data_IF_781293566735
#
_entry.id   IF_781293566735
#
_cell.length_a   1.000
_cell.length_b   1.000
_cell.length_c   1.000
_cell.angle_alpha   90.00
_cell.angle_beta   90.00
_cell.angle_gamma   90.00
#
_symmetry.space_group_name_H-M   'P 1'
#
loop_
_entity.id
_entity.type
_entity.pdbx_description
1 polymer ?
#
# COMPACT_ATOMS: atom_id res chain seq x y z
N UNK A 1 -41.97 53.36 -7.39
CA UNK A 1 -41.43 52.70 -8.81
C UNK A 1 -40.64 51.20 -8.94
N UNK A 2 -41.56 50.13 -9.70
CA UNK A 2 -40.79 49.23 -9.80
C UNK A 2 -39.70 49.11 -10.91
N UNK A 3 -38.86 48.33 -10.80
CA UNK A 3 -37.99 47.69 -11.52
C UNK A 3 -37.00 46.91 -10.64
N UNK A 4 -36.72 45.43 -11.06
CA UNK A 4 -36.72 44.50 -12.21
C UNK A 4 -36.25 43.29 -11.49
N UNK A 5 -36.93 42.35 -11.78
CA UNK A 5 -36.48 41.21 -11.38
C UNK A 5 -36.03 40.30 -12.16
N UNK A 6 -34.48 40.21 -11.79
CA UNK A 6 -33.29 39.41 -12.43
C UNK A 6 -33.87 37.79 -12.39
N UNK A 7 -34.58 37.43 -13.19
CA UNK A 7 -34.49 36.21 -13.60
C UNK A 7 -33.07 35.23 -14.03
N UNK A 8 -33.13 34.59 -12.68
CA UNK A 8 -31.45 33.65 -12.74
C UNK A 8 -32.21 32.61 -14.28
N UNK A 9 -31.33 32.59 -15.09
CA UNK A 9 -31.70 31.38 -16.24
C UNK A 9 -31.25 30.03 -15.45
N UNK A 10 -32.26 29.32 -15.05
CA UNK A 10 -32.08 27.72 -15.30
C UNK A 10 -31.36 27.22 -16.39
N UNK A 11 -29.95 26.56 -16.38
CA UNK A 11 -29.18 26.22 -17.79
C UNK A 11 -29.14 24.47 -17.60
N UNK A 12 -29.74 23.60 -16.77
CA UNK A 12 -30.50 22.26 -16.72
C UNK A 12 -31.51 21.88 -15.94
N UNK A 13 -32.12 20.76 -16.20
CA UNK A 13 -33.25 20.19 -15.78
C UNK A 13 -32.60 19.53 -14.28
N UNK A 14 -30.80 19.11 -14.06
CA UNK A 14 -30.33 18.82 -13.71
C UNK A 14 -30.50 19.88 -11.91
N UNK A 15 -30.55 21.33 -12.35
CA UNK A 15 -30.37 22.22 -11.81
C UNK A 15 -31.78 21.90 -10.96
N UNK A 16 -32.81 22.27 -11.11
CA UNK A 16 -34.45 21.83 -10.76
C UNK A 16 -34.45 20.78 -9.63
N UNK A 17 -33.49 19.64 -9.83
CA UNK A 17 -33.51 18.61 -8.89
C UNK A 17 -32.26 18.98 -7.75
N UNK A 18 -31.58 19.89 -8.27
CA UNK A 18 -30.40 20.22 -6.88
C UNK A 18 -30.66 21.35 -5.79
N UNK A 19 -31.84 21.32 -5.91
CA UNK A 19 -32.06 22.63 -4.45
C UNK A 19 -32.63 22.16 -3.14
N UNK A 20 -31.96 21.21 -2.85
CA UNK A 20 -31.69 21.17 -1.38
C UNK A 20 -30.20 21.47 -0.71
N UNK A 21 -29.84 22.80 -1.07
CA UNK A 21 -28.59 22.88 -0.77
C UNK A 21 -28.26 22.75 0.96
N UNK A 22 -27.79 21.93 1.71
CA UNK A 22 -28.11 22.22 3.47
C UNK A 22 -27.83 23.57 4.32
N UNK A 23 -28.59 23.83 4.79
CA UNK A 23 -28.60 25.46 5.22
C UNK A 23 -27.22 25.54 5.87
N UNK A 24 -26.88 27.13 5.54
CA UNK A 24 -25.69 27.31 6.22
C UNK A 24 -25.77 26.76 7.74
N UNK A 25 -24.34 26.26 8.38
CA UNK A 25 -24.79 25.70 10.00
C UNK A 25 -24.15 27.26 10.60
N UNK A 26 -25.15 27.89 11.32
CA UNK A 26 -24.78 29.03 12.37
C UNK A 26 -23.22 29.12 12.77
N UNK A 27 -22.39 30.10 12.70
CA UNK A 27 -20.91 30.60 13.12
C UNK A 27 -20.93 29.94 14.60
N UNK A 28 -21.94 30.25 15.66
CA UNK A 28 -21.58 30.09 16.84
C UNK A 28 -21.93 28.42 16.85
N UNK A 29 -23.02 27.87 16.53
CA UNK A 29 -23.03 26.40 16.67
C UNK A 29 -21.87 25.47 16.06
N UNK A 30 -20.68 25.96 14.60
CA UNK A 30 -20.28 25.66 14.28
C UNK A 30 -18.62 25.45 15.32
N UNK A 31 -18.82 26.99 15.76
CA UNK A 31 -17.95 27.02 17.26
C UNK A 31 -18.10 26.40 18.66
N UNK A 32 -19.20 25.92 18.77
CA UNK A 32 -19.52 25.18 19.70
C UNK A 32 -18.73 23.56 19.31
N UNK A 33 -19.08 23.16 18.23
CA UNK A 33 -18.87 21.88 17.69
C UNK A 33 -17.26 21.51 17.92
N UNK A 34 -16.88 22.82 17.46
CA UNK A 34 -14.76 22.90 17.44
C UNK A 34 -14.57 23.13 18.86
N UNK A 35 -15.41 23.32 19.49
CA UNK A 35 -14.45 23.20 21.00
C UNK A 35 -14.91 22.31 21.69
N UNK A 36 -15.76 21.31 21.27
CA UNK A 36 -16.33 20.33 22.01
C UNK A 36 -15.54 18.91 20.93
N UNK A 37 -14.73 18.80 20.00
CA UNK A 37 -13.68 18.46 19.50
C UNK A 37 -12.90 18.41 20.22
N UNK A 38 -12.35 20.05 20.49
CA UNK A 38 -10.73 20.02 20.38
C UNK A 38 -10.91 19.53 22.27
N UNK A 39 -11.50 19.45 23.02
CA UNK A 39 -12.13 19.06 24.54
C UNK A 39 -11.99 17.79 24.10
N UNK A 40 -12.37 16.53 23.13
CA UNK A 40 -12.26 15.33 23.29
C UNK A 40 -11.30 14.75 22.65
N UNK A 41 -10.04 15.32 22.02
CA UNK A 41 -8.68 15.20 21.81
C UNK A 41 -8.23 15.36 22.75
N UNK A 42 -8.06 16.57 23.95
CA UNK A 42 -7.70 17.19 25.13
C UNK A 42 -7.46 16.14 25.82
N UNK A 43 -8.90 15.51 26.61
CA UNK A 43 -9.07 15.22 27.55
C UNK A 43 -8.98 13.76 27.37
N UNK A 44 -9.01 13.05 26.32
CA UNK A 44 -9.11 11.86 25.66
C UNK A 44 -8.01 11.14 25.19
N UNK A 45 -6.89 12.19 24.75
CA UNK A 45 -5.47 11.62 24.70
C UNK A 45 -5.90 11.54 23.04
N UNK A 46 -6.46 11.70 22.06
CA UNK A 46 -6.92 11.13 20.97
C UNK A 46 -6.29 11.90 19.94
N UNK A 47 -5.56 11.06 18.89
CA UNK A 47 -4.86 11.77 17.60
C UNK A 47 -6.47 12.76 16.66
N UNK A 48 -5.60 13.81 16.63
CA UNK A 48 -6.45 15.11 16.02
C UNK A 48 -7.36 14.62 14.59
N UNK A 49 -6.48 13.53 14.09
CA UNK A 49 -7.55 13.22 12.70
C UNK A 49 -8.57 12.28 13.28
N UNK A 50 -8.96 12.12 14.23
CA UNK A 50 -9.75 11.09 15.00
C UNK A 50 -11.41 11.52 14.04
N UNK A 51 -11.22 13.18 13.80
CA UNK A 51 -12.82 13.50 13.71
C UNK A 51 -13.00 13.49 11.85
N UNK A 52 -11.49 13.22 11.43
CA UNK A 52 -11.95 12.96 10.36
C UNK A 52 -12.14 11.33 9.41
N UNK A 53 -12.44 10.47 10.26
CA UNK A 53 -12.29 9.26 10.46
C UNK A 53 -13.96 8.98 10.11
N UNK A 54 -14.62 8.47 9.08
CA UNK A 54 -15.80 8.20 8.82
C UNK A 54 -16.48 6.96 9.50
N UNK A 55 -15.97 6.48 10.50
CA UNK A 55 -16.38 5.82 11.72
C UNK A 55 -17.37 7.28 12.49
N UNK A 56 -16.23 7.71 12.99
CA UNK A 56 -16.64 8.73 14.19
C UNK A 56 -17.88 9.91 13.47
N UNK A 57 -17.79 10.29 11.93
CA UNK A 57 -18.83 10.93 11.47
C UNK A 57 -19.82 10.09 11.61
N UNK A 58 -19.66 8.78 11.08
CA UNK A 58 -20.96 7.96 11.16
C UNK A 58 -21.67 8.10 12.84
N UNK A 59 -20.95 8.22 14.02
CA UNK A 59 -21.25 8.12 14.83
C UNK A 59 -21.73 9.24 15.75
N UNK A 60 -21.21 10.02 14.98
CA UNK A 60 -21.89 11.62 15.20
C UNK A 60 -23.16 12.04 14.59
N UNK A 61 -23.56 11.32 13.08
CA UNK A 61 -24.55 11.54 12.98
C UNK A 61 -25.69 10.48 13.55
N UNK A 62 -25.48 9.62 14.06
CA UNK A 62 -26.27 8.29 14.64
C UNK A 62 -26.40 9.11 16.12
N UNK A 63 -25.34 9.38 16.61
CA UNK A 63 -26.25 10.34 18.35
C UNK A 63 -26.84 11.87 17.91
N UNK A 64 -26.84 12.61 16.86
CA UNK A 64 -27.33 13.66 16.68
C UNK A 64 -29.04 12.92 16.22
N UNK A 65 -28.77 11.69 15.43
CA UNK A 65 -30.31 11.48 15.00
C UNK A 65 -31.09 10.77 16.38
N UNK A 66 -30.31 10.49 17.38
CA UNK A 66 -30.77 9.92 18.64
C UNK A 66 -31.89 11.15 19.47
N UNK A 67 -30.72 12.31 18.89
CA UNK A 67 -31.18 13.60 20.08
C UNK A 67 -32.27 13.67 19.48
N UNK A 68 -32.62 13.81 18.51
CA UNK A 68 -33.70 14.21 17.66
C UNK A 68 -35.28 13.59 17.72
N UNK A 69 -34.91 12.26 18.16
CA UNK A 69 -35.75 11.07 18.22
C UNK A 69 -36.46 11.11 19.75
N UNK A 70 -35.54 11.22 20.89
CA UNK A 70 -36.26 10.97 21.68
C UNK A 70 -37.32 11.78 22.42
N UNK A 71 -37.29 13.38 21.93
CA UNK A 71 -38.57 14.32 22.44
C UNK A 71 -38.50 15.22 23.67
N UNK A 72 -37.14 14.61 24.15
CA UNK A 72 -36.77 15.01 25.89
C UNK A 72 -35.33 15.39 25.61
N UNK A 73 -35.22 17.31 26.37
CA UNK A 73 -33.85 17.76 26.40
C UNK A 73 -32.83 16.75 26.99
N UNK A 74 -33.19 16.03 27.94
CA UNK A 74 -32.74 15.28 29.16
C UNK A 74 -32.21 13.97 29.23
N UNK A 75 -31.30 13.81 28.06
CA UNK A 75 -31.00 12.18 27.53
C UNK A 75 -29.37 12.21 28.45
N UNK A 76 -29.67 11.28 29.53
CA UNK A 76 -28.65 11.23 30.11
C UNK A 76 -27.46 10.03 29.17
N UNK A 77 -26.10 10.76 28.99
CA UNK A 77 -25.12 9.98 27.92
C UNK A 77 -24.85 9.00 28.29
N UNK A 78 -24.21 9.13 29.80
CA UNK A 78 -23.84 7.40 30.02
C UNK A 78 -24.68 6.55 29.76
N UNK A 79 -26.18 6.80 30.21
CA UNK A 79 -27.26 4.96 29.89
C UNK A 79 -27.27 5.38 28.30
N UNK A 80 -27.08 5.94 27.41
CA UNK A 80 -26.95 6.06 25.99
C UNK A 80 -25.83 5.17 25.51
N UNK A 81 -24.34 5.55 25.84
CA UNK A 81 -23.22 5.11 25.42
C UNK A 81 -22.92 3.75 25.88
N UNK A 82 -22.61 2.70 24.97
CA UNK A 82 -22.18 1.30 25.63
C UNK A 82 -21.28 1.27 26.29
N UNK A 83 -21.10 0.50 27.45
CA UNK A 83 -19.99 -0.01 28.08
C UNK A 83 -18.93 -0.79 27.24
N UNK A 84 -17.67 -0.55 27.11
CA UNK A 84 -16.45 -1.15 26.30
C UNK A 84 -16.83 -2.80 26.50
N UNK A 85 -17.34 -3.34 27.34
CA UNK A 85 -17.54 -4.61 27.03
C UNK A 85 -18.30 -5.32 25.73
N UNK A 86 -19.37 -4.77 25.48
CA UNK A 86 -20.78 -4.21 24.99
C UNK A 86 -20.46 -4.19 23.72
N UNK A 87 -19.13 -3.23 23.42
CA UNK A 87 -18.37 -2.96 22.14
C UNK A 87 -17.80 -4.07 21.51
N UNK A 88 -16.47 -4.36 22.98
CA UNK A 88 -16.24 -5.61 22.69
C UNK A 88 -16.89 -7.26 21.64
N UNK A 89 -17.89 -7.47 22.78
CA UNK A 89 -18.79 -8.51 22.20
C UNK A 89 -19.13 -8.24 20.96
N UNK A 90 -19.64 -6.50 20.69
CA UNK A 90 -20.11 -6.29 19.01
C UNK A 90 -19.30 -6.27 18.01
N UNK A 91 -18.26 -6.06 18.33
CA UNK A 91 -16.91 -6.20 17.35
C UNK A 91 -17.11 -8.04 16.91
N UNK A 92 -16.61 -9.19 17.98
CA UNK A 92 -16.39 -9.73 17.19
C UNK A 92 -17.67 -10.77 16.69
N UNK A 93 -18.78 -10.13 16.95
CA UNK A 93 -20.09 -10.53 16.62
C UNK A 93 -20.25 -9.93 14.89
N UNK A 94 -19.96 -8.70 14.52
CA UNK A 94 -19.88 -8.24 13.64
C UNK A 94 -18.88 -8.37 12.63
N UNK A 95 -17.42 -9.02 13.52
CA UNK A 95 -16.47 -9.81 12.62
C UNK A 95 -16.67 -11.14 12.17
N UNK A 96 -18.18 -12.31 12.64
CA UNK A 96 -18.55 -13.47 12.63
C UNK A 96 -19.26 -13.30 11.26
N UNK A 97 -20.28 -12.13 11.56
CA UNK A 97 -20.98 -11.99 10.45
C UNK A 97 -20.68 -11.48 8.87
N UNK A 98 -19.68 -10.48 8.81
CA UNK A 98 -19.12 -10.34 7.91
C UNK A 98 -17.88 -11.39 7.54
N UNK A 99 -17.26 -12.22 8.21
CA UNK A 99 -16.56 -13.37 7.74
C UNK A 99 -17.62 -14.68 6.86
N UNK A 100 -18.46 -15.10 7.63
CA UNK A 100 -19.63 -15.65 6.92
C UNK A 100 -20.16 -15.13 5.53
N UNK A 101 -20.23 -13.75 5.70
CA UNK A 101 -20.46 -13.27 3.99
C UNK A 101 -19.04 -13.40 3.24
N UNK A 102 -18.08 -13.28 3.74
CA UNK A 102 -16.89 -13.23 2.68
C UNK A 102 -16.53 -14.96 2.15
N UNK A 103 -17.08 -15.85 3.13
CA UNK A 103 -16.83 -17.08 3.08
C UNK A 103 -18.07 -17.34 1.69
N UNK A 104 -19.07 -16.87 1.85
CA UNK A 104 -20.08 -16.62 0.56
C UNK A 104 -19.24 -16.45 -1.17
N UNK A 105 -18.71 -15.04 -0.94
CA UNK A 105 -17.69 -14.38 -1.79
C UNK A 105 -17.17 -15.46 -2.35
N UNK A 106 -16.13 -15.90 -1.48
CA UNK A 106 -14.94 -17.01 -1.42
C UNK A 106 -15.45 -18.05 -2.22
N UNK A 107 -16.45 -18.82 -2.16
CA UNK A 107 -16.82 -20.12 -2.58
C UNK A 107 -16.87 -19.92 -4.44
N UNK A 108 -17.61 -19.02 -4.54
CA UNK A 108 -17.89 -18.03 -5.77
C UNK A 108 -16.35 -17.62 -6.56
N UNK A 109 -15.52 -17.40 -6.24
CA UNK A 109 -14.32 -17.08 -6.67
C UNK A 109 -13.72 -17.75 -7.67
N UNK A 110 -13.77 -17.69 -8.65
CA UNK A 110 -13.35 -18.44 -10.07
C UNK A 110 -11.37 -18.13 -9.91
N UNK A 111 -11.40 -16.86 -9.97
CA UNK A 111 -10.15 -16.25 -9.82
C UNK A 111 -10.19 -15.10 -8.39
N UNK A 112 -8.53 -15.31 -7.87
CA UNK A 112 -8.16 -14.28 -7.27
C UNK A 112 -6.44 -13.99 -6.71
N UNK A 113 -5.85 -13.25 -5.98
CA UNK A 113 -5.09 -13.42 -5.98
C UNK A 113 -4.82 -13.14 -4.21
N UNK A 114 -3.62 -13.32 -3.87
CA UNK A 114 -2.94 -13.49 -2.23
C UNK A 114 -1.88 -12.38 -1.96
N UNK A 115 -1.81 -11.28 -1.18
CA UNK A 115 -0.90 -10.88 -0.86
C UNK A 115 -0.11 -10.93 0.51
N UNK A 116 0.73 -11.95 0.62
CA UNK A 116 1.24 -12.19 1.90
C UNK A 116 2.75 -11.67 2.33
N UNK A 117 2.60 -10.95 3.53
CA UNK A 117 3.40 -9.80 3.93
C UNK A 117 3.73 -10.56 5.67
N UNK A 118 5.43 -10.51 5.52
CA UNK A 118 5.47 -10.97 7.04
C UNK A 118 6.63 -9.90 7.48
N UNK A 119 6.55 -9.36 8.45
CA UNK A 119 7.03 -8.52 9.37
C UNK A 119 7.30 -8.81 10.94
N UNK A 120 8.48 -8.11 11.55
CA UNK A 120 9.18 -7.84 12.65
C UNK A 120 8.34 -6.78 13.65
N UNK A 121 7.36 -6.72 14.50
CA UNK A 121 7.38 -5.61 15.25
C UNK A 121 7.94 -5.45 16.26
N UNK A 122 9.30 -4.49 16.04
CA UNK A 122 10.65 -4.04 16.61
C UNK A 122 10.74 -4.06 18.17
N UNK A 123 9.38 -3.61 18.71
CA UNK A 123 9.70 -3.17 20.14
C UNK A 123 9.29 -4.56 21.00
N UNK A 124 8.63 -5.54 20.17
CA UNK A 124 7.79 -6.50 20.77
C UNK A 124 8.49 -8.16 20.64
N UNK A 125 9.43 -7.34 19.12
CA UNK A 125 10.22 -8.50 18.80
C UNK A 125 8.80 -9.59 18.16
N UNK A 126 7.93 -9.61 18.17
CA UNK A 126 6.33 -10.73 17.79
C UNK A 126 6.69 -10.53 15.92
N UNK A 127 7.37 -11.74 15.66
CA UNK A 127 6.72 -11.37 14.24
C UNK A 127 5.30 -11.50 13.27
N UNK A 128 4.71 -11.44 12.47
CA UNK A 128 2.96 -11.59 12.09
C UNK A 128 3.51 -11.59 10.75
N UNK A 129 2.18 -12.35 10.29
CA UNK A 129 1.97 -13.07 9.00
C UNK A 129 0.41 -12.35 8.38
N UNK A 130 0.72 -11.20 7.44
CA UNK A 130 -0.52 -10.75 7.09
C UNK A 130 -0.81 -11.22 5.90
N UNK A 131 -2.37 -11.71 5.31
CA UNK A 131 -2.63 -12.34 4.42
C UNK A 131 -3.83 -11.52 3.98
N UNK A 132 -3.77 -10.58 2.65
CA UNK A 132 -4.55 -10.16 2.40
C UNK A 132 -5.15 -11.01 1.02
N UNK A 133 -6.54 -11.15 0.58
CA UNK A 133 -7.65 -11.33 -0.44
C UNK A 133 -7.87 -10.11 -1.61
N UNK A 134 -7.48 -10.71 -2.98
CA UNK A 134 -7.67 -9.72 -3.84
C UNK A 134 -8.33 -10.82 -4.87
N UNK A 135 -9.34 -9.85 -5.14
CA UNK A 135 -9.89 -10.19 -6.17
C UNK A 135 -10.80 -9.19 -7.73
N UNK A 136 -11.00 -8.84 -8.61
CA UNK A 136 -11.99 -8.36 -9.14
C UNK A 136 -13.50 -8.76 -9.69
N UNK A 137 -14.23 -7.95 -8.61
CA UNK A 137 -15.61 -8.29 -8.80
C UNK A 137 -16.20 -7.97 -9.87
N UNK A 138 -17.54 -7.73 -9.65
CA UNK A 138 -18.57 -7.06 -10.90
C UNK A 138 -18.03 -5.65 -10.82
N UNK A 139 -18.23 -5.12 -12.40
CA UNK A 139 -17.99 -3.63 -12.99
C UNK A 139 -16.35 -3.19 -12.93
N UNK A 140 -15.35 -4.88 -12.67
CA UNK A 140 -14.27 -4.22 -12.85
C UNK A 140 -13.81 -3.70 -11.59
N UNK A 141 -14.14 -3.65 -10.64
CA UNK A 141 -14.04 -3.39 -9.25
C UNK A 141 -13.08 -3.89 -8.36
N UNK A 142 -11.75 -3.40 -8.06
CA UNK A 142 -10.43 -4.25 -7.27
C UNK A 142 -11.76 -4.17 -5.87
N UNK A 143 -11.50 -5.77 -5.05
CA UNK A 143 -11.27 -5.52 -3.77
C UNK A 143 -10.23 -6.07 -3.09
N UNK A 144 -10.15 -5.49 -1.95
CA UNK A 144 -8.77 -6.08 -0.68
C UNK A 144 -9.26 -6.34 0.49
N UNK A 145 -9.21 -7.72 0.80
CA UNK A 145 -9.63 -8.06 2.37
C UNK A 145 -8.67 -8.23 2.88
N UNK A 146 -8.20 -7.87 4.00
CA UNK A 146 -7.38 -9.07 5.27
C UNK A 146 -8.17 -10.26 5.83
N UNK A 147 -7.80 -10.95 5.68
CA UNK A 147 -7.94 -12.31 5.58
C UNK A 147 -7.51 -13.21 7.00
N UNK A 148 -6.34 -11.97 7.29
CA UNK A 148 -5.69 -13.11 7.99
C UNK A 148 -4.40 -11.81 8.96
N UNK A 149 -4.34 -11.72 10.11
CA UNK A 149 -2.93 -10.39 10.77
C UNK A 149 -2.33 -11.59 11.90
N UNK A 150 -1.68 -12.53 11.85
CA UNK A 150 -1.61 -13.01 13.14
C UNK A 150 -0.11 -13.33 13.35
N UNK A 151 -0.21 -13.28 14.66
CA UNK A 151 1.62 -13.54 15.31
C UNK A 151 1.76 -14.82 14.37
N UNK A 152 3.13 -14.99 13.98
CA UNK A 152 3.61 -15.90 13.35
C UNK A 152 5.30 -16.09 14.08
N UNK A 153 5.10 -17.02 14.70
CA UNK A 153 6.03 -17.78 15.70
C UNK A 153 6.73 -19.03 15.26
N UNK A 154 7.56 -19.01 13.93
CA UNK A 154 8.10 -19.42 13.59
C UNK A 154 9.72 -20.21 13.97
N UNK A 155 9.13 -21.30 15.00
CA UNK A 155 10.47 -21.52 15.56
C UNK A 155 11.72 -22.46 14.66
N UNK A 156 10.58 -22.55 13.27
CA UNK A 156 11.96 -23.28 12.12
C UNK A 156 11.93 -22.26 10.87
N UNK A 157 11.47 -21.27 10.76
CA UNK A 157 11.11 -20.33 9.79
C UNK A 157 11.44 -20.80 8.25
N UNK A 158 10.86 -22.12 8.30
CA UNK A 158 10.76 -22.63 6.77
C UNK A 158 9.70 -22.67 6.36
N UNK A 159 9.89 -22.79 4.57
CA UNK A 159 8.78 -22.38 3.43
C UNK A 159 8.13 -23.47 3.72
N UNK A 160 7.99 -24.50 4.43
CA UNK A 160 7.15 -25.46 4.03
C UNK A 160 6.02 -25.10 5.26
N UNK A 161 6.56 -24.74 6.63
CA UNK A 161 5.66 -24.14 7.82
C UNK A 161 4.82 -23.15 7.29
N UNK A 162 5.40 -22.16 6.58
CA UNK A 162 4.73 -20.94 6.23
C UNK A 162 3.71 -21.18 4.75
N UNK A 163 3.89 -22.38 3.93
CA UNK A 163 2.82 -22.88 3.27
C UNK A 163 1.80 -23.12 3.69
N UNK A 164 1.93 -24.25 5.00
CA UNK A 164 0.87 -25.04 6.09
C UNK A 164 0.32 -23.68 6.68
N UNK A 165 1.15 -22.79 6.92
CA UNK A 165 0.42 -21.71 8.32
C UNK A 165 -1.22 -20.77 6.69
N UNK A 166 -0.48 -20.47 6.07
CA UNK A 166 -1.29 -19.95 5.23
C UNK A 166 -2.35 -20.56 3.90
N UNK A 167 -2.75 -22.29 3.81
CA UNK A 167 -3.18 -22.78 3.96
C UNK A 167 -4.80 -23.10 5.15
N UNK A 168 -3.91 -23.22 6.04
CA UNK A 168 -4.94 -23.52 7.38
C UNK A 168 -5.96 -21.91 7.22
N UNK A 169 -5.39 -21.01 7.02
CA UNK A 169 -6.22 -19.31 7.11
C UNK A 169 -7.20 -19.58 5.18
N UNK A 170 -6.79 -19.96 4.42
CA UNK A 170 -7.39 -19.86 3.10
C UNK A 170 -8.82 -21.13 3.42
N UNK A 171 -8.31 -22.38 4.55
CA UNK A 171 -9.59 -23.30 4.43
C UNK A 171 -10.75 -22.64 5.19
N UNK A 172 -10.27 -21.72 6.30
CA UNK A 172 -11.35 -21.34 6.85
C UNK A 172 -11.83 -19.90 5.68
N UNK A 173 -11.73 -19.94 5.35
CA UNK A 173 -12.22 -19.44 3.80
C UNK A 173 -12.89 -19.86 2.57
N UNK A 174 -12.37 -21.46 2.72
CA UNK A 174 -12.94 -22.33 1.36
C UNK A 174 -11.87 -21.83 0.22
N UNK A 175 -11.16 -21.36 0.00
CA UNK A 175 -9.63 -20.63 -0.94
C UNK A 175 -8.51 -21.82 -0.80
N UNK A 176 -8.78 -22.23 -1.99
CA UNK A 176 -7.45 -22.81 -2.40
C UNK A 176 -6.56 -22.82 -3.24
N UNK A 177 -5.22 -22.83 -3.08
CA UNK A 177 -3.74 -22.36 -4.01
C UNK A 177 -3.96 -22.86 -5.15
N UNK A 178 -4.13 -23.25 -6.27
CA UNK A 178 -3.69 -23.62 -7.73
C UNK A 178 -2.96 -23.05 -8.26
N UNK A 179 -2.85 -23.63 -9.88
CA UNK A 179 -2.02 -23.08 -10.94
C UNK A 179 -2.25 -22.03 -11.67
N UNK A 180 -3.81 -21.52 -11.81
CA UNK A 180 -4.32 -20.58 -11.75
C UNK A 180 -4.25 -19.31 -10.75
N UNK A 181 -4.28 -19.23 -9.84
CA UNK A 181 -3.65 -18.47 -8.64
C UNK A 181 -3.21 -18.01 -8.76
N UNK A 182 -2.48 -16.54 -7.91
CA UNK A 182 -1.34 -16.06 -8.04
C UNK A 182 -1.03 -15.75 -6.69
N UNK A 183 0.35 -15.81 -6.41
CA UNK A 183 0.46 -15.01 -4.84
C UNK A 183 1.37 -14.25 -4.66
N UNK A 184 1.73 -13.03 -4.44
CA UNK A 184 2.11 -11.77 -4.37
C UNK A 184 3.14 -11.74 -2.88
N UNK A 185 4.48 -11.68 -2.90
CA UNK A 185 4.95 -12.38 -1.40
C UNK A 185 6.80 -11.06 -1.87
N UNK A 186 6.74 -10.54 -0.56
CA UNK A 186 8.73 -9.80 -0.54
C UNK A 186 9.73 -11.02 -1.34
N UNK A 187 10.60 -10.60 -1.52
CA UNK A 187 11.51 -11.33 -2.11
C UNK A 187 12.69 -12.24 -0.83
N UNK A 188 12.27 -12.37 -0.08
CA UNK A 188 13.39 -13.36 1.06
C UNK A 188 12.86 -14.51 0.04
N UNK A 189 14.17 -15.39 0.97
CA UNK A 189 14.76 -17.01 -0.17
C UNK A 189 13.70 -18.09 0.34
N UNK A 190 12.85 -17.63 1.64
CA UNK A 190 12.07 -18.79 1.56
C UNK A 190 10.90 -18.63 1.41
N UNK A 191 10.06 -17.48 0.62
CA UNK A 191 8.93 -17.41 -0.19
C UNK A 191 8.95 -17.66 -1.82
N UNK A 192 10.15 -18.41 -2.26
CA UNK A 192 9.71 -19.31 -3.81
C UNK A 192 9.54 -20.12 -3.27
N UNK A 193 10.25 -20.60 -2.29
CA UNK A 193 10.17 -22.43 -2.04
C UNK A 193 8.53 -22.61 -1.84
N UNK A 194 7.89 -21.40 -0.40
CA UNK A 194 6.69 -21.27 0.02
C UNK A 194 5.56 -21.83 -1.08
N UNK A 195 5.41 -21.09 -2.16
CA UNK A 195 4.80 -20.95 -3.16
C UNK A 195 4.97 -21.10 -4.63
N UNK A 196 6.32 -21.55 -5.23
CA UNK A 196 6.55 -22.00 -6.42
C UNK A 196 6.01 -23.11 -7.05
N UNK A 197 4.95 -23.99 -6.02
CA UNK A 197 4.86 -25.73 -6.74
C UNK A 197 3.33 -25.35 -7.13
N UNK A 198 2.74 -24.83 -6.62
CA UNK A 198 0.82 -24.92 -6.38
C UNK A 198 0.36 -23.84 -7.13
N UNK A 199 1.22 -22.59 -7.25
CA UNK A 199 0.43 -21.40 -7.83
C UNK A 199 1.24 -20.54 -8.47
N UNK A 200 1.19 -19.33 -8.75
CA UNK A 200 2.10 -18.02 -9.43
C UNK A 200 2.71 -17.35 -8.52
N UNK A 201 4.06 -17.26 -8.48
CA UNK A 201 4.34 -15.92 -7.42
C UNK A 201 4.62 -15.28 -7.88
N UNK A 202 4.39 -13.97 -7.60
CA UNK A 202 5.09 -13.30 -7.68
C UNK A 202 5.87 -12.30 -6.77
N UNK A 203 7.20 -11.69 -7.55
CA UNK A 203 8.07 -10.66 -6.05
C UNK A 203 7.44 -9.76 -6.01
N UNK A 204 7.38 -9.05 -4.82
CA UNK A 204 6.92 -7.61 -4.67
C UNK A 204 8.49 -6.36 -4.84
N UNK A 205 7.71 -5.89 -6.23
CA UNK A 205 8.78 -4.43 -6.62
C UNK A 205 8.80 -3.29 -5.43
N UNK A 206 8.06 -3.22 -4.30
CA UNK A 206 8.45 -2.47 -3.27
C UNK A 206 9.97 -2.98 -2.38
N UNK A 207 10.00 -4.25 -1.94
CA UNK A 207 10.82 -5.07 -1.30
C UNK A 207 12.29 -4.78 -2.14
N UNK A 208 12.12 -5.26 -3.03
CA UNK A 208 12.62 -5.14 -4.52
C UNK A 208 14.18 -4.03 -4.39
N UNK A 209 13.06 -3.24 -4.66
CA UNK A 209 13.90 -1.05 -4.64
C UNK A 209 14.34 -0.94 -3.64
N UNK A 210 13.61 -1.33 -2.26
CA UNK A 210 14.17 -1.44 -1.22
C UNK A 210 15.70 -1.75 -0.56
N UNK A 211 15.54 -3.23 -1.12
CA UNK A 211 16.84 -4.06 -0.91
C UNK A 211 18.03 -3.42 -1.80
N UNK A 212 17.82 -2.79 -3.40
CA UNK A 212 19.02 -2.43 -3.97
C UNK A 212 19.15 -0.79 -3.42
N UNK A 213 18.54 0.11 -2.67
CA UNK A 213 18.40 0.69 -1.93
C UNK A 213 19.62 0.68 -0.67
N UNK A 214 18.89 0.30 0.38
CA UNK A 214 19.94 -0.36 1.28
C UNK A 214 21.53 -0.93 1.30
N UNK A 215 21.39 -1.68 -0.34
CA UNK A 215 22.67 -2.38 -0.45
C UNK A 215 23.54 -0.96 -1.06
N UNK A 216 22.77 -0.27 -1.67
CA UNK A 216 23.50 1.06 -2.66
C UNK A 216 24.55 1.61 -1.11
N UNK A 217 23.58 2.31 -0.33
CA UNK A 217 23.71 2.98 0.91
C UNK A 217 24.60 2.40 2.46
N UNK A 218 24.13 0.85 2.39
CA UNK A 218 24.60 0.69 3.82
C UNK A 218 25.17 -0.95 3.49
N UNK A 219 25.78 -1.41 2.20
CA UNK A 219 26.55 -2.25 2.30
C UNK A 219 27.39 -2.04 1.87
N UNK A 220 28.87 -2.67 1.60
CA UNK A 220 30.25 -2.91 1.34
C UNK A 220 30.31 -3.83 0.34
N UNK A 221 29.09 -4.91 0.39
CA UNK A 221 29.01 -5.78 -0.67
C UNK A 221 28.19 -6.62 -0.67
N UNK A 222 27.29 -7.00 -1.84
CA UNK A 222 26.34 -7.96 -1.66
C UNK A 222 26.99 -9.49 -2.40
N UNK A 223 25.98 -10.55 -1.56
CA UNK A 223 25.93 -12.01 -2.37
C UNK A 223 24.99 -12.08 -3.23
N UNK A 224 25.23 -12.56 -4.36
CA UNK A 224 24.62 -12.78 -5.35
C UNK A 224 24.45 -13.90 -5.38
N UNK A 225 24.93 -14.92 -4.59
CA UNK A 225 24.76 -16.44 -4.77
C UNK A 225 26.19 -16.91 -4.13
N UNK A 226 25.52 -18.27 -3.25
CA UNK A 226 26.96 -18.95 -2.49
C UNK A 226 27.81 -19.05 -2.55
N UNK A 227 28.35 -18.52 -3.99
CA UNK A 227 29.79 -18.17 -4.61
C UNK A 227 30.09 -17.43 -5.24
N UNK A 228 29.46 -16.01 -5.32
CA UNK A 228 29.84 -14.82 -6.01
C UNK A 228 29.21 -13.31 -5.14
N UNK A 229 30.38 -13.05 -5.02
CA UNK A 229 30.54 -11.71 -3.85
C UNK A 229 30.55 -10.47 -5.17
N UNK A 230 30.01 -9.11 -5.06
CA UNK A 230 30.28 -8.10 -5.58
C UNK A 230 30.10 -6.95 -4.77
N UNK A 231 31.35 -6.28 -5.01
CA UNK A 231 31.74 -5.06 -3.82
C UNK A 231 30.96 -4.07 -4.30
N UNK A 232 30.52 -3.06 -3.51
CA UNK A 232 29.49 -2.13 -3.41
C UNK A 232 30.09 -0.52 -3.66
N UNK A 233 30.28 0.13 -4.16
CA UNK A 233 31.24 0.90 -5.46
C UNK A 233 30.64 2.42 -4.90
N UNK A 234 29.93 2.44 -3.48
CA UNK A 234 29.37 4.00 -3.05
C UNK A 234 29.69 4.82 -1.84
N UNK A 235 30.89 4.21 -1.84
CA UNK A 235 31.39 5.01 -0.54
C UNK A 235 31.46 5.97 -0.21
N UNK A 236 31.35 7.36 -1.11
CA UNK A 236 30.55 8.84 -0.64
C UNK A 236 29.61 8.55 -0.62
N UNK A 237 28.56 8.13 -0.82
CA UNK A 237 27.10 8.71 -0.71
C UNK A 237 27.20 7.59 0.91
N UNK A 238 27.45 6.22 0.94
CA UNK A 238 27.38 5.36 2.00
C UNK A 238 27.92 6.23 3.70
N UNK A 239 29.20 6.76 3.02
CA UNK A 239 29.59 7.65 4.24
C UNK A 239 29.21 9.09 4.77
N UNK A 240 28.72 9.86 3.77
CA UNK A 240 27.62 10.75 4.09
C UNK A 240 26.19 10.52 4.43
N UNK A 241 25.58 9.21 4.61
CA UNK A 241 24.39 8.75 5.27
C UNK A 241 24.48 8.25 6.32
N UNK A 242 26.29 8.06 6.83
CA UNK A 242 26.10 7.21 8.25
C UNK A 242 26.43 8.29 8.60
N UNK A 243 27.33 9.69 8.26
CA UNK A 243 27.28 10.62 8.95
C UNK A 243 25.59 11.35 9.70
N UNK A 244 24.61 11.47 8.63
CA UNK A 244 23.36 11.68 8.92
C UNK A 244 22.60 10.65 9.95
N UNK A 245 23.08 9.27 9.90
CA UNK A 245 22.16 8.68 11.04
C UNK A 245 22.94 8.77 11.89
N UNK A 246 24.05 9.68 12.11
CA UNK A 246 24.91 9.31 13.68
C UNK A 246 24.34 10.45 14.01
N UNK A 247 24.35 11.37 13.04
CA UNK A 247 23.36 12.60 13.95
C UNK A 247 21.91 12.73 13.85
N UNK A 248 21.03 12.32 13.35
CA UNK A 248 20.06 12.16 13.62
C UNK A 248 19.32 10.77 15.23
N UNK A 249 20.73 10.07 14.64
CA UNK A 249 20.31 9.18 16.43
C UNK A 249 20.44 10.21 17.56
N UNK A 250 21.55 10.94 17.56
CA UNK A 250 22.15 11.55 18.39
C UNK A 250 20.98 12.43 18.59
N UNK A 251 20.34 13.22 18.21
CA UNK A 251 19.12 14.20 18.17
C UNK A 251 18.00 13.63 18.98
N UNK A 252 17.84 12.50 18.06
CA UNK A 252 16.78 11.48 18.71
C UNK A 252 17.18 11.35 20.28
N UNK A 253 18.27 10.83 20.56
CA UNK A 253 18.62 10.38 21.92
C UNK A 253 18.75 11.90 22.98
N UNK A 254 19.12 12.76 22.42
CA UNK A 254 18.92 14.00 23.69
C UNK A 254 17.57 14.69 23.38
N UNK A 255 16.47 14.25 23.17
CA UNK A 255 15.55 15.05 22.72
C UNK A 255 15.18 15.92 22.07
N UNK A 256 16.16 16.73 20.90
CA UNK A 256 15.80 17.80 20.71
C UNK A 256 15.54 18.24 19.65
N UNK A 257 15.01 16.92 18.96
CA UNK A 257 14.23 16.95 17.61
C UNK A 257 12.61 18.33 17.88
N UNK A 258 12.35 18.90 19.12
CA UNK A 258 11.36 19.98 19.50
C UNK A 258 12.21 20.96 18.86
N UNK A 259 13.06 21.34 18.61
CA UNK A 259 13.93 22.56 18.52
C UNK A 259 14.35 22.72 17.15
N UNK A 260 13.19 21.49 16.24
CA UNK A 260 13.40 22.09 14.74
C UNK A 260 11.75 22.29 14.30
N UNK A 261 12.06 23.15 12.76
CA UNK A 261 11.07 23.68 12.25
C UNK A 261 10.42 22.35 11.70
N UNK A 262 11.19 20.83 11.38
CA UNK A 262 10.65 19.73 11.24
C UNK A 262 10.89 18.68 11.89
N UNK A 263 9.87 17.43 12.28
CA UNK A 263 10.43 16.32 12.74
C UNK A 263 11.20 14.89 12.45
N UNK A 264 12.24 14.86 12.37
CA UNK A 264 12.57 13.79 11.98
C UNK A 264 11.46 12.46 12.41
N UNK A 265 10.63 12.04 11.25
CA UNK A 265 9.61 10.62 11.44
C UNK A 265 10.63 9.42 11.55
N UNK A 266 9.89 8.86 12.48
CA UNK A 266 10.58 7.33 12.79
C UNK A 266 10.59 6.37 11.62
N UNK A 267 11.86 6.19 10.77
CA UNK A 267 12.41 5.16 9.93
C UNK A 267 12.26 3.88 10.16
N UNK A 268 11.96 3.01 9.06
CA UNK A 268 12.57 1.58 9.28
C UNK A 268 13.55 1.31 8.69
N UNK A 269 14.23 0.41 9.72
CA UNK A 269 15.62 -0.24 8.45
C UNK A 269 15.18 -1.06 7.20
N UNK A 270 14.24 -1.47 7.27
CA UNK A 270 13.48 -2.84 6.25
C UNK A 270 12.65 -1.97 5.57
N UNK A 271 12.41 -0.29 5.36
CA UNK A 271 11.78 0.43 3.88
C UNK A 271 12.61 1.71 3.93
N UNK A 272 13.58 1.41 3.21
CA UNK A 272 14.51 2.57 2.85
C UNK A 272 13.47 3.78 2.27
N UNK A 273 12.35 3.93 1.51
CA UNK A 273 11.46 4.90 1.39
C UNK A 273 11.58 5.68 2.74
N UNK A 274 11.26 5.31 4.09
CA UNK A 274 10.94 6.15 4.71
C UNK A 274 12.68 6.94 5.17
N UNK A 275 13.99 5.89 4.80
CA UNK A 275 14.72 6.14 4.82
C UNK A 275 15.28 8.23 4.00
N UNK A 276 14.59 7.84 2.78
CA UNK A 276 14.63 9.07 1.88
C UNK A 276 13.96 9.96 2.56
N UNK A 277 12.52 10.08 3.29
CA UNK A 277 11.91 10.92 3.98
C UNK A 277 12.97 11.43 4.70
N UNK A 278 13.46 10.39 5.49
CA UNK A 278 14.77 11.12 6.70
C UNK A 278 15.40 12.23 5.98
N UNK A 279 16.18 11.75 5.02
CA UNK A 279 16.87 12.24 4.46
C UNK A 279 17.07 14.12 4.02
N UNK A 280 15.24 13.80 3.24
CA UNK A 280 14.59 15.12 2.90
C UNK A 280 14.68 16.13 4.18
N UNK A 281 14.03 15.45 5.14
CA UNK A 281 13.34 16.44 6.31
C UNK A 281 15.08 17.05 6.88
N UNK A 282 16.25 16.27 7.16
CA UNK A 282 17.81 16.39 7.44
C UNK A 282 18.14 17.42 6.64
N UNK A 283 17.99 18.13 5.16
CA UNK A 283 18.07 18.58 4.25
C UNK A 283 17.47 19.65 4.31
N UNK A 284 16.35 19.76 4.62
CA UNK A 284 15.29 20.63 4.98
C UNK A 284 16.06 21.91 6.64
N UNK A 285 16.28 21.13 7.27
CA UNK A 285 16.45 21.78 8.57
C UNK A 285 18.29 21.85 8.65
N UNK A 286 18.68 21.55 7.43
CA UNK A 286 20.23 21.54 7.74
C UNK A 286 20.74 22.23 8.49
N UNK A 287 20.53 23.90 7.97
CA UNK A 287 20.99 25.12 8.59
C UNK A 287 20.89 25.31 10.05
N UNK A 288 19.57 24.94 10.55
CA UNK A 288 19.06 24.47 11.73
C UNK A 288 20.11 23.87 12.54
N UNK A 289 20.88 23.03 12.04
CA UNK A 289 21.58 21.68 13.11
C UNK A 289 22.50 22.26 14.23
N UNK A 290 23.14 23.37 13.47
CA UNK A 290 24.43 23.74 14.43
C UNK A 290 23.89 24.37 15.63
N UNK A 291 22.57 25.56 15.42
CA UNK A 291 22.17 26.27 16.76
C UNK A 291 21.43 24.69 17.96
N UNK A 292 21.08 24.00 17.11
CA UNK A 292 20.75 22.66 18.22
C UNK A 292 21.58 21.79 18.54
N UNK A 293 22.85 21.52 18.11
CA UNK A 293 23.51 20.48 18.21
C UNK A 293 24.69 21.09 19.48
N UNK A 294 24.48 20.56 20.85
CA UNK A 294 24.83 20.89 21.93
C UNK A 294 26.45 19.99 22.07
N UNK A 295 26.30 19.01 21.10
CA UNK A 295 27.27 17.79 21.89
C UNK A 295 28.39 18.25 20.27
N UNK A 296 29.87 18.49 20.78
CA UNK A 296 30.90 18.46 20.47
C UNK A 296 31.24 17.39 19.34
N UNK A 297 30.87 16.44 19.59
CA UNK A 297 31.27 14.60 19.16
C UNK A 297 29.91 15.08 17.81
N UNK A 298 29.02 15.28 18.32
CA UNK A 298 27.49 15.51 16.87
C UNK A 298 27.55 16.58 16.13
N UNK A 299 27.97 17.47 16.37
CA UNK A 299 28.68 19.00 15.79
C UNK A 299 29.60 18.34 14.75
N UNK A 300 30.76 17.76 14.95
CA UNK A 300 32.04 17.38 14.31
C UNK A 300 31.58 16.44 13.09
N UNK A 301 30.38 15.35 13.36
CA UNK A 301 29.81 14.69 12.76
C UNK A 301 29.12 15.42 11.55
N UNK A 302 28.35 16.40 11.75
CA UNK A 302 27.41 17.19 10.99
C UNK A 302 28.76 17.80 10.24
N UNK A 303 29.53 18.73 10.49
CA UNK A 303 30.62 19.69 10.01
C UNK A 303 31.62 18.46 8.88
N UNK A 304 31.22 17.44 8.33
CA UNK A 304 31.81 16.36 7.87
C UNK A 304 30.82 15.76 6.85
N UNK A 305 28.95 16.27 6.59
CA UNK A 305 28.51 16.02 5.72
C UNK A 305 28.48 17.49 4.95
N UNK A 306 29.05 16.88 3.67
CA UNK A 306 28.36 18.09 2.62
C UNK A 306 27.44 18.35 2.24
N UNK A 307 26.73 19.62 2.31
CA UNK A 307 25.64 20.02 1.60
C UNK A 307 25.25 19.83 0.59
N UNK A 308 26.26 19.95 -0.94
CA UNK A 308 25.79 19.95 -1.68
C UNK A 308 25.41 18.43 -2.34
N UNK A 309 26.73 16.94 -1.74
CA UNK A 309 26.27 15.94 -2.19
C UNK A 309 25.38 15.70 -1.11
N UNK A 310 24.93 16.42 -0.12
CA UNK A 310 23.21 15.94 0.23
C UNK A 310 22.12 16.40 -0.80
N UNK A 311 22.15 17.63 -1.25
CA UNK A 311 21.02 17.95 -2.19
C UNK A 311 21.33 17.08 -3.39
N UNK A 312 22.07 16.37 -3.76
CA UNK A 312 22.47 15.76 -4.92
C UNK A 312 21.66 14.00 -4.85
N UNK A 313 22.30 13.49 -3.56
CA UNK A 313 21.22 12.16 -3.08
C UNK A 313 19.82 12.42 -3.04
N UNK A 314 19.38 13.72 -2.16
CA UNK A 314 17.84 13.92 -2.35
C UNK A 314 17.42 14.15 -3.63
N UNK A 315 17.67 14.91 -4.35
CA UNK A 315 17.49 14.65 -5.74
C UNK A 315 17.53 13.44 -6.53
N UNK A 316 18.56 13.08 -6.47
CA UNK A 316 18.57 11.72 -6.92
C UNK A 316 17.43 10.86 -6.83
N UNK A 317 17.04 10.61 -5.31
CA UNK A 317 16.28 9.49 -4.70
C UNK A 317 15.14 9.95 -4.90
N UNK A 318 14.63 10.82 -5.58
CA UNK A 318 13.04 11.69 -5.50
C UNK A 318 11.99 10.74 -6.69
N UNK A 319 12.89 9.90 -7.93
CA UNK A 319 12.65 9.19 -8.65
C UNK A 319 11.66 7.77 -7.75
N UNK A 320 13.02 7.70 -7.00
CA UNK A 320 12.62 6.01 -6.71
C UNK A 320 11.52 6.32 -5.51
N UNK A 321 11.52 7.44 -4.64
CA UNK A 321 10.07 7.96 -4.04
C UNK A 321 8.70 7.62 -4.66
N UNK A 322 8.69 8.23 -5.81
CA UNK A 322 7.62 8.49 -6.44
C UNK A 322 7.21 7.08 -7.10
N UNK A 323 8.26 6.05 -6.83
CA UNK A 323 7.49 4.69 -7.90
C UNK A 323 7.37 3.61 -6.78
N UNK A 324 7.67 3.70 -5.72
CA UNK A 324 7.74 2.97 -4.18
C UNK A 324 6.09 3.74 -3.82
N UNK A 325 5.77 4.94 -3.88
CA UNK A 325 4.77 5.29 -3.50
C UNK A 325 3.37 4.33 -4.80
N UNK A 326 4.01 4.94 -5.70
CA UNK A 326 2.77 4.37 -7.19
C UNK A 326 2.73 2.77 -6.97
N UNK A 327 3.81 2.18 -6.51
CA UNK A 327 3.51 0.20 -6.64
C UNK A 327 2.87 -0.07 -5.54
N UNK A 328 3.03 0.62 -4.39
CA UNK A 328 2.03 0.56 -2.70
C UNK A 328 0.68 0.99 -3.10
N UNK A 329 0.50 1.45 -4.41
CA UNK A 329 -1.34 1.96 -4.40
C UNK A 329 -1.46 0.47 -4.11
N UNK A 330 -2.67 0.31 -3.13
CA UNK A 330 -3.93 -0.70 -2.82
C UNK A 330 -5.19 -0.66 -3.84
N UNK A 331 -5.79 0.75 -3.84
CA UNK A 331 -6.99 0.65 -4.90
C UNK A 331 -7.00 0.83 -5.82
N UNK A 332 -6.14 0.18 -6.99
CA UNK A 332 -6.25 0.19 -8.48
C UNK A 332 -5.57 -1.05 -8.71
N UNK A 333 -5.46 -1.43 -9.90
CA UNK A 333 -4.96 -2.40 -10.27
C UNK A 333 -3.08 -1.96 -10.59
N UNK A 334 -1.87 -2.35 -10.50
CA UNK A 334 -0.73 -1.84 -10.32
C UNK A 334 0.18 -2.78 -11.26
N UNK A 335 -0.11 -3.92 -11.42
CA UNK A 335 0.94 -4.57 -11.91
C UNK A 335 1.54 -4.02 -13.32
N UNK A 336 0.41 -3.85 -14.14
CA UNK A 336 0.76 -2.91 -15.46
C UNK A 336 1.76 -2.26 -15.38
N UNK A 337 1.78 -1.54 -14.66
CA UNK A 337 2.73 0.02 -14.42
C UNK A 337 4.19 -0.37 -14.23
N UNK A 338 4.61 -2.26 -13.91
CA UNK A 338 5.72 -2.45 -13.28
C UNK A 338 7.32 -2.28 -14.60
N UNK A 339 6.28 -2.54 -15.81
CA UNK A 339 7.60 -2.44 -16.97
C UNK A 339 7.92 -1.15 -17.31
N UNK A 340 6.91 0.11 -17.68
CA UNK A 340 7.05 1.57 -17.69
C UNK A 340 7.84 2.11 -16.06
N UNK A 341 7.44 1.62 -15.18
CA UNK A 341 8.35 2.33 -13.96
C UNK A 341 9.75 1.98 -14.02
N UNK A 342 10.14 0.50 -14.22
CA UNK A 342 11.19 -0.03 -14.22
C UNK A 342 12.07 0.40 -15.22
N UNK A 343 11.47 0.83 -16.77
CA UNK A 343 12.19 1.74 -17.99
C UNK A 343 12.29 3.25 -17.71
N UNK A 344 11.55 3.66 -16.48
CA UNK A 344 11.74 5.16 -16.19
C UNK A 344 12.75 5.35 -15.30
N UNK A 345 12.37 4.20 -14.31
CA UNK A 345 14.12 4.33 -13.73
C UNK A 345 15.31 3.54 -14.28
N UNK A 346 15.01 3.04 -15.22
CA UNK A 346 16.62 2.75 -16.05
C UNK A 346 16.94 4.27 -16.62
N UNK A 347 16.28 5.05 -17.39
CA UNK A 347 16.59 5.85 -17.78
C UNK A 347 16.95 7.27 -16.92
N UNK A 348 16.68 7.06 -15.66
CA UNK A 348 17.26 8.27 -14.32
C UNK A 348 18.23 7.67 -13.97
N UNK A 349 18.70 6.67 -13.73
CA UNK A 349 20.11 6.21 -13.95
C UNK A 349 20.96 6.10 -14.85
N UNK A 350 20.93 6.60 -15.95
CA UNK A 350 21.34 7.62 -16.81
C UNK A 350 22.54 8.20 -16.68
N UNK A 351 23.68 7.71 -16.86
CA UNK A 351 24.86 8.76 -16.21
C UNK A 351 24.74 10.02 -17.11
N UNK A 352 24.96 11.34 -16.03
CA UNK A 352 25.22 12.45 -16.99
C UNK A 352 26.33 12.99 -17.01
N UNK A 353 26.69 13.91 -17.89
CA UNK A 353 28.43 14.63 -18.20
C UNK A 353 28.48 15.43 -16.34
N UNK A 354 27.31 16.10 -16.24
CA UNK A 354 27.44 17.16 -14.85
C UNK A 354 27.11 16.57 -13.46
N UNK A 355 26.58 15.56 -13.14
CA UNK A 355 26.56 14.79 -12.26
C UNK A 355 27.79 14.68 -11.46
N UNK A 356 28.06 14.19 -9.88
CA UNK A 356 29.18 14.26 -9.11
C UNK A 356 29.55 12.90 -9.19
N UNK A 357 30.60 12.82 -8.74
CA UNK A 357 31.36 11.83 -8.98
C UNK A 357 30.77 10.65 -7.88
N UNK A 358 30.14 11.08 -6.97
CA UNK A 358 29.47 10.17 -5.99
C UNK A 358 27.49 9.72 -6.82
N UNK A 359 27.84 10.58 -7.21
CA UNK A 359 25.90 10.22 -8.01
C UNK A 359 26.12 9.28 -8.97
N UNK A 360 27.40 9.48 -10.31
CA UNK A 360 27.49 8.51 -11.05
C UNK A 360 27.99 7.08 -10.38
N UNK A 361 28.46 6.84 -9.37
CA UNK A 361 29.05 5.92 -8.92
C UNK A 361 27.26 5.38 -8.30
N UNK A 362 26.45 5.67 -7.87
CA UNK A 362 25.29 5.54 -7.54
C UNK A 362 24.71 4.65 -8.88
N UNK A 363 24.41 6.14 -9.51
CA UNK A 363 23.42 5.21 -10.53
C UNK A 363 23.91 4.76 -11.31
N UNK A 364 25.57 3.86 -11.52
CA UNK A 364 25.76 2.92 -12.20
C UNK A 364 25.94 1.46 -11.86
N UNK A 365 26.19 1.60 -9.92
CA UNK A 365 25.03 0.69 -9.50
C UNK A 365 23.93 0.31 -9.55
N UNK A 366 22.95 1.28 -9.53
CA UNK A 366 21.31 1.00 -9.71
C UNK A 366 20.73 0.58 -11.02
N UNK A 367 21.52 1.12 -11.62
CA UNK A 367 21.15 0.43 -13.21
C UNK A 367 21.43 -0.43 -13.60
N UNK A 368 22.75 -1.43 -12.72
CA UNK A 368 23.28 -2.54 -12.80
C UNK A 368 22.05 -3.27 -12.23
N UNK A 369 21.73 -2.84 -11.28
CA UNK A 369 20.80 -3.58 -10.07
C UNK A 369 19.12 -3.73 -11.05
N UNK A 370 18.90 -2.72 -10.96
CA UNK A 370 17.30 -2.41 -12.08
C UNK A 370 17.33 -3.27 -13.06
N UNK A 371 18.32 -3.73 -14.40
CA UNK A 371 18.65 -4.88 -15.43
C UNK A 371 18.62 -5.49 -15.29
N UNK A 372 19.85 -6.07 -13.78
CA UNK A 372 19.64 -7.72 -13.85
C UNK A 372 19.01 -8.57 -12.86
N UNK A 373 18.55 -7.60 -11.76
CA UNK A 373 18.07 -8.11 -10.47
C UNK A 373 16.35 -8.07 -10.49
N UNK A 374 16.02 -6.79 -10.73
CA UNK A 374 14.42 -6.60 -11.20
C UNK A 374 13.63 -7.45 -12.18
N UNK A 375 13.68 -8.88 -11.65
CA UNK A 375 13.44 -10.16 -13.03
C UNK A 375 11.52 -9.51 -13.58
N UNK A 376 11.29 -9.36 -14.42
CA UNK A 376 9.84 -9.09 -15.08
C UNK A 376 9.77 -10.67 -15.60
N UNK A 377 8.51 -10.82 -15.37
CA UNK A 377 7.92 -11.95 -15.65
C UNK A 377 6.64 -11.72 -16.59
N UNK A 378 6.39 -12.96 -17.19
CA UNK A 378 5.87 -12.62 -18.36
C UNK A 378 4.04 -11.81 -17.96
N UNK A 379 3.47 -12.31 -16.49
CA UNK A 379 2.74 -11.86 -16.01
C UNK A 379 2.29 -10.22 -15.87
N UNK A 380 3.78 -9.59 -15.69
CA UNK A 380 4.27 -8.22 -15.59
C UNK A 380 4.10 -7.71 -17.57
N UNK A 381 4.55 -8.74 -18.50
CA UNK A 381 3.87 -8.02 -20.24
C UNK A 381 2.91 -8.17 -20.03
N UNK A 382 2.08 -9.30 -19.79
CA UNK A 382 0.58 -9.60 -20.05
C UNK A 382 0.01 -8.40 -19.78
N UNK A 383 0.08 -7.85 -18.31
CA UNK A 383 -0.48 -7.07 -17.68
C UNK A 383 -0.14 -5.07 -18.30
N UNK A 384 0.99 -5.32 -18.44
CA UNK A 384 1.31 -4.31 -19.44
C UNK A 384 0.65 -3.75 -20.76
N UNK A 385 0.55 -5.31 -21.37
CA UNK A 385 0.36 -4.74 -22.87
C UNK A 385 -1.45 -4.91 -23.17
N UNK A 386 -2.09 -5.68 -21.75
CA UNK A 386 -3.21 -5.40 -22.29
C UNK A 386 -4.02 -4.29 -21.81
N UNK A 387 -3.15 -3.19 -20.78
CA UNK A 387 -3.73 -1.94 -20.63
C UNK A 387 -3.80 -1.06 -21.76
N UNK A 388 -5.36 -1.02 -22.25
CA UNK A 388 -4.99 0.03 -23.83
C UNK A 388 -4.55 1.04 -23.79
N UNK A 389 -3.83 1.99 -22.64
CA UNK A 389 -3.04 2.99 -22.95
C UNK A 389 -1.42 3.03 -23.09
N UNK A 390 -1.43 1.75 -22.98
CA UNK A 390 0.12 1.12 -22.50
C UNK A 390 0.20 0.03 -23.62
N UNK A 391 -0.26 -0.17 -24.78
CA UNK A 391 -0.40 -1.29 -25.89
C UNK A 391 0.58 -0.87 -26.87
N UNK A 392 1.40 0.41 -27.12
CA UNK A 392 2.39 0.77 -27.84
C UNK A 392 3.68 0.62 -27.41
N UNK A 393 3.72 0.86 -26.10
CA UNK A 393 5.00 1.14 -25.01
C UNK A 393 6.13 1.81 -25.87
N UNK A 394 6.25 2.22 -26.52
CA UNK A 394 7.83 2.02 -27.97
C UNK A 394 8.98 2.14 -26.86
N UNK A 395 8.86 2.77 -25.45
CA UNK A 395 9.77 2.79 -24.45
C UNK A 395 10.73 1.92 -24.64
N UNK A 396 10.39 0.78 -24.60
CA UNK A 396 10.80 -1.13 -24.39
C UNK A 396 10.29 -2.00 -25.24
N UNK A 397 11.21 -1.47 -26.83
CA UNK A 397 10.66 -2.45 -27.82
C UNK A 397 10.81 -3.82 -27.67
N UNK A 398 12.36 -4.13 -26.86
CA UNK A 398 12.02 -5.71 -26.64
C UNK A 398 11.42 -6.32 -25.74
N UNK A 399 10.72 -5.78 -24.39
CA UNK A 399 9.58 -5.91 -23.86
C UNK A 399 8.72 -5.88 -24.67
N UNK A 400 7.75 -5.32 -25.39
CA UNK A 400 7.35 -4.95 -26.28
C UNK A 400 7.21 -6.34 -27.37
N UNK A 401 8.14 -6.39 -27.82
CA UNK A 401 8.24 -8.22 -28.38
C UNK A 401 8.07 -8.87 -27.79
N UNK A 402 8.64 -9.38 -26.56
CA UNK A 402 8.17 -10.50 -25.40
C UNK A 402 6.99 -10.34 -25.11
N UNK A 403 6.13 -9.15 -25.09
CA UNK A 403 4.59 -9.34 -24.72
C UNK A 403 3.52 -9.69 -25.67
N UNK A 404 3.70 -8.98 -26.50
CA UNK A 404 3.16 -9.44 -28.17
C UNK A 404 3.03 -11.57 -28.08
N UNK A 405 4.65 -11.85 -27.92
CA UNK A 405 4.82 -13.36 -27.97
C UNK A 405 4.14 -13.67 -27.47
N UNK A 406 4.42 -14.05 -25.41
CA UNK A 406 3.21 -14.37 -24.70
C UNK A 406 2.18 -13.88 -25.00
N UNK A 407 1.49 -13.32 -25.39
CA UNK A 407 0.37 -12.69 -25.26
C UNK A 407 -0.19 -13.87 -26.97
N UNK A 408 0.52 -13.72 -27.71
CA UNK A 408 0.05 -15.53 -28.62
C UNK A 408 -0.06 -16.43 -28.25
N UNK A 409 0.90 -16.62 -27.24
CA UNK A 409 1.15 -17.75 -26.51
C UNK A 409 -0.38 -18.28 -25.73
N UNK A 410 -0.50 -16.89 -24.75
CA UNK A 410 -1.63 -17.85 -24.40
C UNK A 410 -2.73 -17.68 -24.97
N UNK A 411 -3.29 -16.69 -25.84
CA UNK A 411 -4.47 -16.80 -26.86
C UNK A 411 -4.72 -18.32 -27.78
N UNK A 412 -3.21 -18.90 -28.38
CA UNK A 412 -3.51 -20.17 -28.57
C UNK A 412 -3.69 -21.24 -28.02
N UNK A 413 -3.30 -21.31 -26.46
CA UNK A 413 -3.51 -22.57 -25.71
C UNK A 413 -4.86 -22.14 -25.25
N UNK A 414 -5.40 -20.98 -25.03
CA UNK A 414 -7.22 -20.88 -25.17
C UNK A 414 -7.94 -21.66 -26.05
N UNK A 415 -7.71 -20.96 -27.51
CA UNK A 415 -8.06 -21.72 -28.51
C UNK A 415 -8.54 -23.23 -28.52
N UNK A 416 -7.39 -23.69 -28.13
CA UNK A 416 -7.26 -24.83 -28.05
C UNK A 416 -7.83 -26.04 -26.94
N UNK A 417 -8.63 -24.89 -25.96
CA UNK A 417 -9.14 -25.31 -24.77
C UNK A 417 -10.56 -25.55 -25.24
N UNK A 418 -11.25 -24.23 -25.66
CA UNK A 418 -12.27 -23.89 -26.42
C UNK A 418 -13.03 -25.21 -27.70
N UNK A 419 -11.82 -25.46 -28.36
CA UNK A 419 -11.97 -26.20 -29.43
C UNK A 419 -11.70 -28.09 -29.02
N UNK A 420 -11.17 -28.37 -27.80
CA UNK A 420 -11.44 -29.48 -27.12
C UNK A 420 -12.91 -29.83 -26.33
N UNK A 421 -13.78 -28.48 -25.42
CA UNK A 421 -14.57 -28.67 -24.61
C UNK A 421 -15.94 -28.89 -25.79
N UNK A 422 -15.75 -28.49 -26.95
CA UNK A 422 -16.87 -28.79 -27.88
C UNK A 422 -17.18 -30.09 -28.35
N UNK A 423 -15.86 -31.20 -27.85
CA UNK A 423 -16.13 -32.54 -28.32
C UNK A 423 -16.89 -33.44 -27.20
N UNK A 424 -17.57 -32.83 -26.60
CA UNK A 424 -17.82 -33.59 -25.40
C UNK A 424 -19.60 -33.09 -24.80
N UNK A 425 -19.79 -32.35 -25.81
CA UNK A 425 -21.21 -31.31 -25.32
C UNK A 425 -22.45 -32.35 -26.36
N UNK A 426 -22.00 -32.86 -27.33
CA UNK A 426 -23.39 -33.32 -27.98
C UNK A 426 -24.03 -34.61 -27.33
N UNK A 427 -24.24 -35.00 -26.07
CA UNK A 427 -25.19 -35.49 -26.30
C UNK A 427 -26.07 -35.45 -24.38
N UNK A 428 -27.09 -34.36 -24.50
CA UNK A 428 -28.00 -35.06 -23.39
C UNK A 428 -29.18 -33.79 -23.95
N UNK A 429 -30.30 -33.83 -24.55
CA UNK A 429 -31.33 -32.70 -24.62
C UNK A 429 -32.19 -32.71 -23.52
N UNK A 430 -32.74 -30.94 -23.54
CA UNK A 430 -33.69 -30.34 -23.09
C UNK A 430 -34.63 -31.50 -22.55
N UNK A 431 -35.17 -30.59 -20.96
CA UNK A 431 -36.17 -30.42 -20.85
C UNK A 431 -36.03 -29.34 -19.56
N UNK A 432 -37.46 -28.75 -19.58
CA UNK A 432 -37.49 -27.54 -18.85
C UNK A 432 -37.12 -26.21 -18.16
N UNK A 433 -37.26 -25.35 -18.56
CA UNK A 433 -37.44 -24.08 -17.81
C UNK A 433 -38.57 -23.87 -16.58
N UNK A 434 -38.44 -23.59 -15.06
CA UNK A 434 -39.07 -23.22 -14.58
C UNK A 434 -38.47 -22.11 -13.87
N UNK A 435 -38.75 -20.63 -14.17
CA UNK A 435 -38.54 -19.69 -13.70
C UNK A 435 -38.88 -19.42 -11.98
N UNK A 436 -37.78 -18.61 -11.68
CA UNK A 436 -37.90 -18.05 -9.94
C UNK A 436 -36.72 -16.78 -10.05
N UNK A 437 -37.09 -15.72 -9.73
CA UNK A 437 -36.09 -14.90 -10.02
C UNK A 437 -35.46 -14.87 -8.47
N UNK A 438 -34.45 -14.46 -8.16
CA UNK A 438 -34.02 -14.17 -6.81
C UNK A 438 -33.56 -12.35 -6.61
N UNK A 439 -34.56 -11.53 -6.24
CA UNK A 439 -34.38 -10.26 -5.70
C UNK A 439 -32.91 -9.78 -5.52
N UNK A 440 -32.47 -9.14 -5.51
CA UNK A 440 -31.01 -8.35 -5.22
C UNK A 440 -30.96 -8.03 -3.68
N UNK A 441 -30.48 -9.12 -2.89
CA UNK A 441 -29.70 -8.88 -1.74
C UNK A 441 -28.16 -8.54 -1.94
N UNK A 442 -27.85 -7.12 -2.06
CA UNK A 442 -26.20 -7.07 -2.30
C UNK A 442 -26.46 -6.76 -1.01
N UNK A 443 -25.50 -7.07 -0.16
CA UNK A 443 -24.92 -6.66 0.95
C UNK A 443 -23.79 -5.38 0.91
N UNK A 444 -24.61 -4.42 1.26
CA UNK A 444 -23.11 -3.46 1.31
C UNK A 444 -21.88 -3.46 2.50
N UNK A 445 -21.19 -4.48 1.77
CA UNK A 445 -19.99 -4.44 2.58
C UNK A 445 -19.09 -2.92 2.81
N UNK A 446 -19.20 -2.35 3.60
CA UNK A 446 -18.36 -1.14 3.23
C UNK A 446 -16.84 -1.77 2.68
N UNK A 447 -16.75 -1.32 1.71
CA UNK A 447 -14.82 -0.96 1.93
C UNK A 447 -14.04 -0.67 2.81
N UNK A 448 -13.47 -1.04 2.77
CA UNK A 448 -12.44 -1.04 3.90
C UNK A 448 -12.69 -0.95 5.83
N UNK A 449 -12.57 -2.36 6.09
CA UNK A 449 -12.34 -2.45 7.89
C UNK A 449 -11.02 -2.90 8.11
N UNK A 450 -9.90 -1.71 7.49
CA UNK A 450 -8.54 -2.07 8.30
C UNK A 450 -8.32 -2.47 9.68
N UNK A 451 -8.49 -3.57 9.95
CA UNK A 451 -8.42 -3.61 11.54
C UNK A 451 -6.67 -3.38 11.88
N UNK A 452 -6.68 -1.94 11.91
CA UNK A 452 -4.77 -1.89 12.36
C UNK A 452 -4.94 -2.58 13.35
N UNK A 453 -4.55 -3.56 14.30
CA UNK A 453 -3.90 -3.36 15.85
C UNK A 453 -2.76 -2.83 15.75
#
# INVERSE_FOLDING_TARGET
MKEKSSFAYQKTVRDFYSSLKPSPIPRKIKFSATEACTEFCALDARAFDVVKGDGFKNLAKTLFGVGRGTNTSSIEITDLLPHLTTISTNITRLYEEYKIQLIDICEQLTSFCLIVDQWTEAHTGISYCGIALQYVGEYSQLFTFIIGCFPYNAASHSAQHLREFVNKILEEYKLQLDSTKFVVTDNEPKMLPAFREQCSRVGCVDHYLNKQLQHAFQSDQIHLNKNTIEKVDCELVQNSFNQVKKVVSSVRHSHQQQQFSQKFQTYSETRFGDTIIMLDIFREVFFELPEVLINRKTLNDYNLIEKELLDDICNYLEPFQEILDAVSEDQQPSLHRVIPLRQYLMNKCEVKEDDSAAIIRLEVFLACRIKNAWHITDHHRLSTILHPKLKNFDCCIDEKEKSINVLKQEFEKHKLIDSSSCTNTLHLTQSNVQSSSPASNQAHIKKSMIFSC
#
